data_IF_056350654111
#
_entry.id   IF_056350654111
#
_cell.length_a   1.000
_cell.length_b   1.000
_cell.length_c   1.000
_cell.angle_alpha   90.00
_cell.angle_beta   90.00
_cell.angle_gamma   90.00
#
_symmetry.space_group_name_H-M   'P 1'
#
loop_
_entity.id
_entity.type
_entity.pdbx_description
1 polymer ?
#
# COMPACT_ATOMS: atom_id res chain seq x y z
N UNK A 1 -25.89 -12.62 5.53
CA UNK A 1 -24.63 -12.18 5.67
C UNK A 1 -24.04 -11.99 4.14
N UNK A 2 -23.57 -10.85 3.22
CA UNK A 2 -22.89 -10.81 1.89
C UNK A 2 -21.85 -10.62 1.71
N UNK A 3 -21.31 -11.27 0.51
CA UNK A 3 -19.55 -10.97 -0.01
C UNK A 3 -19.50 -10.28 -0.76
N UNK A 4 -18.74 -9.08 -0.81
CA UNK A 4 -18.25 -8.36 -1.69
C UNK A 4 -16.77 -8.43 -1.84
N UNK A 5 -16.18 -8.90 -2.87
CA UNK A 5 -14.91 -9.12 -3.55
C UNK A 5 -14.40 -8.64 -4.75
N UNK A 6 -13.46 -6.81 -4.17
CA UNK A 6 -13.56 -5.82 -5.49
C UNK A 6 -12.36 -6.44 -6.14
N UNK A 7 -11.59 -7.17 -7.29
CA UNK A 7 -10.43 -7.40 -7.60
C UNK A 7 -9.92 -6.29 -8.83
N UNK A 8 -9.28 -5.95 -8.80
CA UNK A 8 -8.52 -5.02 -9.95
C UNK A 8 -8.88 -3.94 -9.44
N UNK A 9 -8.01 -3.24 -8.44
CA UNK A 9 -8.58 -1.64 -8.32
C UNK A 9 -7.67 -1.17 -8.77
N UNK A 10 -6.45 -1.25 -8.67
CA UNK A 10 -5.74 -0.89 -10.38
C UNK A 10 -4.96 -1.02 -11.27
N UNK A 11 -5.76 -1.62 -12.71
CA UNK A 11 -6.46 -2.27 -13.81
C UNK A 11 -4.65 -1.71 -14.34
N UNK A 12 -4.61 -0.33 -14.58
CA UNK A 12 -3.41 0.51 -15.20
C UNK A 12 -2.06 -0.77 -14.56
N UNK A 13 -1.88 -0.18 -13.41
CA UNK A 13 -0.93 -0.67 -12.57
C UNK A 13 -0.64 -2.18 -12.57
N UNK A 14 -1.60 -3.09 -12.82
CA UNK A 14 -1.77 -4.35 -13.21
C UNK A 14 -1.18 -4.85 -14.76
N UNK A 15 -1.32 -3.51 -15.53
CA UNK A 15 -1.40 -4.01 -16.66
C UNK A 15 0.29 -3.51 -17.22
N UNK A 16 0.93 -2.62 -16.34
CA UNK A 16 1.76 -1.80 -17.09
C UNK A 16 2.99 -2.36 -15.88
N UNK A 17 2.84 -3.24 -15.04
CA UNK A 17 3.18 -3.63 -14.10
C UNK A 17 3.96 -2.90 -13.39
N UNK A 18 3.40 -1.93 -12.74
CA UNK A 18 3.74 -0.68 -11.14
C UNK A 18 2.51 -0.64 -10.34
N UNK A 19 3.17 -0.23 -9.21
CA UNK A 19 2.20 0.04 -8.22
C UNK A 19 1.10 1.35 -8.32
N UNK A 20 1.65 2.19 -9.20
CA UNK A 20 0.95 3.31 -9.12
C UNK A 20 -0.09 3.69 -10.64
N UNK A 21 -0.97 4.13 -10.62
CA UNK A 21 -2.00 4.36 -11.90
C UNK A 21 -1.26 4.98 -12.88
N UNK A 22 -2.24 5.47 -13.39
CA UNK A 22 -1.72 6.42 -14.83
C UNK A 22 -1.47 7.63 -14.93
N UNK A 23 -1.54 8.21 -13.52
CA UNK A 23 -1.11 9.64 -13.46
C UNK A 23 -0.11 9.27 -12.13
N UNK A 24 0.87 8.80 -12.09
CA UNK A 24 1.30 7.74 -10.99
C UNK A 24 1.03 8.11 -10.04
N UNK A 25 -0.30 7.89 -9.23
CA UNK A 25 -1.14 8.27 -7.92
C UNK A 25 -0.69 6.80 -7.51
N UNK A 26 -0.40 6.78 -6.47
CA UNK A 26 -1.08 5.47 -5.30
C UNK A 26 -1.88 5.46 -4.94
N UNK A 27 -2.66 5.00 -5.08
CA UNK A 27 -4.00 4.34 -4.80
C UNK A 27 -4.03 4.53 -3.51
N UNK A 28 -3.01 4.18 -2.95
CA UNK A 28 -3.61 3.75 -1.26
C UNK A 28 -2.95 5.22 -0.80
N UNK A 29 -3.21 6.45 -1.23
CA UNK A 29 -2.72 7.60 -0.64
C UNK A 29 -4.26 8.59 -1.31
N UNK A 30 -4.76 7.88 -2.16
CA UNK A 30 -6.14 9.01 -2.68
C UNK A 30 -7.25 8.99 -2.45
N UNK A 31 -7.53 8.35 -1.23
CA UNK A 31 -9.01 8.70 -0.73
C UNK A 31 -8.55 9.73 0.67
N UNK A 32 -8.54 11.00 0.35
CA UNK A 32 -8.51 12.41 1.36
C UNK A 32 -9.38 13.33 0.63
N UNK A 33 -9.99 14.17 1.68
CA UNK A 33 -10.87 14.56 1.38
C UNK A 33 -10.49 15.97 0.41
N UNK A 34 -11.31 16.82 -0.59
CA UNK A 34 -10.91 18.03 -1.46
C UNK A 34 -10.04 18.71 -1.36
N UNK A 35 -9.71 19.09 -0.16
CA UNK A 35 -8.75 19.97 0.83
C UNK A 35 -7.52 19.62 1.08
N UNK A 36 -7.66 18.31 0.93
CA UNK A 36 -6.52 17.14 1.10
C UNK A 36 -5.19 17.07 0.43
N UNK A 37 -5.48 17.07 -0.89
CA UNK A 37 -4.53 17.08 -1.56
C UNK A 37 -2.68 17.86 -1.69
N UNK A 38 -2.32 18.29 -0.68
CA UNK A 38 -1.41 18.85 -0.74
C UNK A 38 -0.40 19.13 0.57
N UNK A 39 0.82 19.33 0.53
CA UNK A 39 1.80 18.77 1.44
C UNK A 39 2.43 17.52 1.14
N UNK A 40 4.09 17.59 1.61
CA UNK A 40 4.65 16.59 1.93
C UNK A 40 5.25 16.20 3.05
N UNK A 41 5.81 15.23 3.36
CA UNK A 41 6.60 14.63 4.44
C UNK A 41 7.90 16.21 4.66
N UNK A 42 8.58 16.76 5.62
CA UNK A 42 9.18 17.77 5.66
C UNK A 42 10.02 16.96 5.06
N UNK A 43 11.27 15.72 5.02
CA UNK A 43 11.89 14.61 4.57
C UNK A 43 11.88 14.62 3.45
N UNK A 44 11.12 14.77 2.78
CA UNK A 44 10.67 14.22 1.50
C UNK A 44 11.34 15.12 0.59
N UNK A 45 11.49 16.57 0.83
CA UNK A 45 11.93 17.45 -0.15
C UNK A 45 13.82 16.97 -0.21
N UNK A 46 14.33 16.70 1.15
CA UNK A 46 15.80 16.57 1.00
C UNK A 46 16.00 15.04 0.61
N UNK A 47 14.99 14.23 0.49
CA UNK A 47 15.36 12.84 -0.13
C UNK A 47 14.76 13.07 -1.78
N UNK A 48 13.91 13.73 -2.28
CA UNK A 48 13.94 13.80 -3.10
C UNK A 48 14.72 13.25 -4.86
N UNK A 49 15.77 14.33 -4.87
CA UNK A 49 16.48 13.74 -5.54
C UNK A 49 17.21 11.90 -5.58
N UNK A 50 17.27 11.38 -4.28
CA UNK A 50 17.62 10.31 -3.93
C UNK A 50 16.38 9.08 -4.75
N UNK A 51 15.09 9.79 -3.71
CA UNK A 51 13.91 8.65 -4.28
C UNK A 51 13.33 8.83 -5.95
N UNK A 52 13.75 9.98 -6.81
CA UNK A 52 13.31 10.19 -7.91
C UNK A 52 14.14 10.69 -8.58
N UNK A 53 15.48 9.72 -8.84
CA UNK A 53 16.34 10.67 -9.90
C UNK A 53 16.06 10.82 -11.32
N UNK A 54 16.34 12.29 -11.77
CA UNK A 54 16.03 12.40 -13.29
C UNK A 54 16.55 11.86 -13.94
N UNK A 55 16.61 10.52 -14.02
CA UNK A 55 17.43 9.57 -15.21
C UNK A 55 17.03 8.48 -15.04
N UNK A 56 16.85 7.62 -16.41
CA UNK A 56 16.30 6.27 -16.75
C UNK A 56 17.04 5.29 -15.80
N UNK A 57 16.78 4.03 -15.55
CA UNK A 57 17.61 3.68 -14.62
C UNK A 57 19.38 3.24 -15.00
N UNK A 58 19.66 3.30 -14.15
CA UNK A 58 21.49 2.87 -14.14
C UNK A 58 22.19 3.20 -12.66
N UNK A 59 23.12 2.11 -12.81
CA UNK A 59 23.88 1.75 -11.47
C UNK A 59 24.62 2.92 -10.77
N UNK A 60 23.88 3.49 -9.63
CA UNK A 60 24.39 5.27 -9.37
C UNK A 60 24.49 4.98 -7.36
N UNK A 61 24.90 3.67 -7.17
CA UNK A 61 25.47 3.22 -5.71
C UNK A 61 24.08 3.62 -4.75
N UNK A 62 22.72 3.06 -5.44
CA UNK A 62 22.15 3.09 -4.43
C UNK A 62 22.17 2.40 -3.12
N UNK A 63 22.76 1.44 -3.20
CA UNK A 63 22.77 1.11 -1.62
C UNK A 63 24.03 1.97 -0.31
N UNK A 64 25.07 2.79 -1.02
CA UNK A 64 26.27 3.40 -0.32
C UNK A 64 24.93 4.65 0.13
N UNK A 65 24.67 5.11 -0.79
CA UNK A 65 23.38 6.46 -0.86
C UNK A 65 22.44 6.16 0.54
N UNK A 66 21.59 5.30 0.20
CA UNK A 66 20.86 4.38 1.10
C UNK A 66 21.20 4.40 2.85
N UNK A 67 22.47 3.48 2.77
CA UNK A 67 23.26 3.56 3.95
C UNK A 67 23.53 4.88 4.85
N UNK A 68 24.23 5.59 3.58
CA UNK A 68 24.50 7.33 4.27
C UNK A 68 23.40 8.16 4.87
N UNK A 69 22.44 8.03 3.82
CA UNK A 69 21.44 8.51 4.64
C UNK A 69 20.53 7.88 5.61
N UNK A 70 20.63 6.96 5.84
CA UNK A 70 20.24 6.24 6.82
C UNK A 70 20.99 6.80 8.34
N UNK A 71 22.17 7.28 8.21
CA UNK A 71 22.92 7.13 8.79
C UNK A 71 22.99 8.67 9.52
N UNK A 72 22.71 9.28 8.66
CA UNK A 72 22.25 11.23 8.28
C UNK A 72 21.10 11.29 8.65
N UNK A 73 20.24 10.92 8.83
CA UNK A 73 18.88 11.00 8.94
C UNK A 73 17.93 9.88 9.63
N UNK A 74 18.26 8.72 10.10
CA UNK A 74 17.73 7.80 11.06
C UNK A 74 17.25 6.93 9.84
N UNK A 75 16.81 5.48 10.24
CA UNK A 75 15.71 4.34 9.89
C UNK A 75 14.37 5.42 10.01
N UNK A 76 13.75 5.62 10.78
CA UNK A 76 12.40 6.26 10.84
C UNK A 76 11.86 6.98 10.16
N UNK A 77 12.47 8.20 10.30
CA UNK A 77 12.70 9.04 9.03
C UNK A 77 12.92 8.97 7.76
N UNK A 78 13.45 7.93 7.51
CA UNK A 78 13.18 7.68 5.88
C UNK A 78 12.10 6.53 5.65
N UNK A 79 11.81 5.57 6.85
CA UNK A 79 10.68 5.32 6.16
C UNK A 79 9.57 6.16 6.27
N UNK A 80 9.07 7.20 6.81
CA UNK A 80 8.32 8.18 7.38
C UNK A 80 8.20 8.67 5.73
N UNK A 81 9.41 9.55 5.23
CA UNK A 81 9.31 10.00 4.20
C UNK A 81 8.81 9.61 3.17
N UNK A 82 8.95 7.69 3.10
CA UNK A 82 8.71 6.81 1.48
C UNK A 82 6.90 6.84 2.14
N UNK A 83 6.91 6.53 2.97
CA UNK A 83 5.56 5.74 3.45
C UNK A 83 4.45 6.29 3.43
N UNK A 84 4.47 7.93 4.44
CA UNK A 84 3.70 8.57 4.73
C UNK A 84 2.45 9.15 3.41
N UNK A 85 3.45 9.12 2.19
CA UNK A 85 2.50 9.28 0.63
C UNK A 85 3.20 10.98 0.40
N UNK A 86 3.15 11.84 -0.32
CA UNK A 86 3.04 13.04 -0.77
C UNK A 86 2.23 13.71 -1.62
N UNK A 87 2.05 15.15 -2.07
CA UNK A 87 1.15 15.16 -2.95
C UNK A 87 1.73 16.82 -3.43
N UNK A 88 3.02 16.80 -3.05
CA UNK A 88 3.86 18.06 -4.15
C UNK A 88 4.99 17.53 -5.25
N UNK A 89 5.18 16.46 -5.07
CA UNK A 89 5.85 15.96 -6.41
C UNK A 89 5.11 14.51 -7.27
N UNK A 90 4.58 15.30 -8.07
CA UNK A 90 3.71 14.60 -9.04
C UNK A 90 4.21 12.87 -10.18
N UNK A 91 5.66 13.35 -10.22
CA UNK A 91 6.41 11.80 -10.55
C UNK A 91 7.31 11.53 -9.68
N UNK A 92 6.95 11.69 -8.26
CA UNK A 92 8.07 10.83 -7.16
C UNK A 92 6.92 9.92 -6.70
N UNK A 93 7.22 8.58 -6.00
CA UNK A 93 6.83 8.02 -5.60
C UNK A 93 5.92 8.23 -4.37
N UNK A 94 5.23 7.49 -4.04
CA UNK A 94 3.68 7.67 -2.99
C UNK A 94 3.26 8.73 -3.05
N UNK A 95 3.01 9.22 -4.29
CA UNK A 95 2.17 10.70 -4.76
C UNK A 95 1.14 10.13 -4.84
N UNK A 96 0.15 10.70 -3.57
CA UNK A 96 -1.41 10.98 -3.55
C UNK A 96 -2.38 11.52 -4.80
N UNK A 97 -1.69 12.45 -5.38
CA UNK A 97 -2.51 12.87 -6.45
C UNK A 97 -2.82 14.80 -6.25
N UNK A 98 -3.52 15.09 -7.10
CA UNK A 98 -4.41 16.33 -6.81
C UNK A 98 -5.88 16.38 -6.58
N UNK A 99 -6.52 15.19 -6.86
CA UNK A 99 -7.81 15.00 -6.81
C UNK A 99 -8.07 13.64 -6.96
N UNK A 100 -9.24 13.14 -6.01
CA UNK A 100 -9.68 11.91 -6.55
C UNK A 100 -9.77 11.43 -7.97
N UNK A 101 -9.35 10.11 -7.86
CA UNK A 101 -8.83 9.37 -9.27
C UNK A 101 -9.94 8.59 -9.92
N UNK A 102 -9.89 8.03 -11.16
CA UNK A 102 -11.23 7.82 -11.77
C UNK A 102 -11.83 6.34 -11.58
N UNK A 103 -10.77 5.23 -10.74
CA UNK A 103 -10.72 4.05 -9.87
C UNK A 103 -11.35 4.12 -8.24
N UNK A 104 -10.46 4.95 -7.60
CA UNK A 104 -11.45 5.53 -6.67
C UNK A 104 -13.13 5.67 -6.40
N UNK A 105 -12.70 6.73 -7.56
CA UNK A 105 -14.39 6.87 -7.95
C UNK A 105 -15.72 5.87 -7.85
N UNK A 106 -14.64 5.35 -9.03
CA UNK A 106 -15.56 3.92 -9.61
C UNK A 106 -15.82 3.11 -7.95
N UNK A 107 -14.77 3.14 -7.38
CA UNK A 107 -15.23 1.99 -6.09
C UNK A 107 -15.98 2.64 -4.97
N UNK A 108 -15.64 3.95 -4.89
CA UNK A 108 -16.70 4.52 -3.76
C UNK A 108 -18.19 4.29 -4.36
N UNK A 109 -18.46 4.95 -5.99
CA UNK A 109 -19.69 4.60 -6.30
C UNK A 109 -20.58 2.99 -6.53
N UNK A 110 -19.32 2.32 -6.49
CA UNK A 110 -19.88 0.76 -6.39
C UNK A 110 -20.05 0.35 -5.06
N UNK A 111 -19.65 0.96 -3.96
CA UNK A 111 -19.71 0.22 -2.62
C UNK A 111 -20.97 1.08 -1.84
N UNK A 112 -20.90 2.58 -1.87
CA UNK A 112 -22.07 3.07 -1.22
C UNK A 112 -23.43 2.60 -1.65
N UNK A 113 -23.64 2.69 -2.57
CA UNK A 113 -25.60 1.55 -2.40
C UNK A 113 -25.54 0.64 -1.32
N UNK A 114 -24.57 -0.34 -2.20
CA UNK A 114 -24.31 -1.91 -1.50
C UNK A 114 -24.15 -1.85 0.32
N UNK A 115 -23.59 -0.90 0.67
CA UNK A 115 -23.26 -0.70 2.04
C UNK A 115 -24.35 -0.22 2.72
N UNK A 116 -25.19 0.23 1.90
CA UNK A 116 -25.78 1.48 2.78
C UNK A 116 -27.11 0.89 4.36
N UNK A 117 -27.16 -0.29 4.13
CA UNK A 117 -27.89 -1.12 5.18
C UNK A 117 -27.12 -2.23 5.70
N UNK A 118 -25.93 -2.05 5.63
CA UNK A 118 -24.83 -2.96 6.86
C UNK A 118 -25.31 -2.67 8.03
N UNK A 119 -24.86 -3.31 9.11
CA UNK A 119 -25.15 -3.15 10.67
C UNK A 119 -23.78 -3.20 10.95
N UNK A 120 -23.31 -4.26 10.32
CA UNK A 120 -21.50 -5.01 10.65
C UNK A 120 -21.21 -5.05 9.15
N UNK A 121 -19.71 -4.81 9.05
CA UNK A 121 -18.87 -4.66 7.93
C UNK A 121 -17.35 -5.47 8.57
N UNK A 122 -17.12 -6.39 7.99
CA UNK A 122 -15.43 -6.96 8.10
C UNK A 122 -14.97 -6.85 6.89
N UNK A 123 -14.03 -5.67 6.50
CA UNK A 123 -13.34 -5.56 5.73
C UNK A 123 -11.72 -5.40 5.67
N UNK A 124 -11.54 -6.45 4.39
CA UNK A 124 -10.12 -7.30 4.50
C UNK A 124 -9.42 -6.80 3.28
N UNK A 125 -8.20 -5.44 3.66
CA UNK A 125 -7.61 -5.01 2.42
C UNK A 125 -5.99 -5.80 2.71
N UNK A 126 -6.12 -6.73 0.87
CA UNK A 126 -4.99 -7.68 1.10
C UNK A 126 -3.66 -6.98 0.22
N UNK A 127 -2.48 -6.72 0.85
CA UNK A 127 -1.44 -6.09 0.31
C UNK A 127 -0.59 -7.23 0.50
N UNK A 128 0.77 -7.16 -0.51
CA UNK A 128 2.10 -7.73 -0.16
C UNK A 128 3.12 -6.57 -0.14
N UNK A 129 4.36 -7.27 0.37
CA UNK A 129 5.14 -5.92 0.76
C UNK A 129 5.95 -6.48 2.01
N UNK A 130 5.39 -5.60 3.09
CA UNK A 130 6.28 -5.72 4.32
C UNK A 130 5.98 -7.54 5.04
N UNK A 131 6.75 -7.26 6.06
CA UNK A 131 6.46 -8.80 7.19
C UNK A 131 7.54 -9.67 6.68
N UNK A 132 7.52 -11.04 7.31
CA UNK A 132 8.26 -12.07 6.79
C UNK A 132 7.97 -12.63 6.21
N UNK A 133 8.91 -13.25 5.20
CA UNK A 133 8.55 -13.90 3.82
C UNK A 133 7.55 -15.27 3.96
N UNK A 134 6.44 -14.93 3.44
CA UNK A 134 5.50 -15.89 3.03
C UNK A 134 4.31 -15.99 4.47
N UNK A 135 4.53 -14.84 5.39
CA UNK A 135 3.68 -14.96 6.46
C UNK A 135 2.82 -13.66 6.26
N UNK A 136 1.55 -13.59 6.85
CA UNK A 136 0.75 -12.62 7.32
C UNK A 136 0.81 -11.65 8.20
N UNK A 137 0.61 -10.37 8.16
CA UNK A 137 0.22 -9.64 9.52
C UNK A 137 -0.59 -8.89 9.18
N UNK A 138 -1.81 -9.05 10.31
CA UNK A 138 -2.74 -8.69 10.35
C UNK A 138 -2.98 -7.18 10.87
N UNK A 139 -3.01 -6.13 10.23
CA UNK A 139 -2.75 -4.72 10.90
C UNK A 139 -4.23 -4.69 10.87
N UNK A 140 -4.17 -3.99 12.23
CA UNK A 140 -6.18 -2.95 12.71
C UNK A 140 -5.72 -1.76 13.15
N UNK A 141 -6.76 -1.07 13.96
CA UNK A 141 -7.06 -0.10 14.68
C UNK A 141 -6.75 -1.01 15.93
N UNK A 142 -6.14 0.46 17.18
CA UNK A 142 -5.37 0.07 18.41
C UNK A 142 -7.19 -0.38 18.87
N UNK A 143 -8.09 0.29 18.63
CA UNK A 143 -9.54 0.09 19.30
C UNK A 143 -9.93 -1.00 19.07
N UNK A 144 -9.57 -1.58 18.04
CA UNK A 144 -10.35 -2.90 17.47
C UNK A 144 -8.99 -4.19 17.82
N UNK A 145 -7.72 -3.98 18.31
CA UNK A 145 -7.18 -4.63 18.85
C UNK A 145 -7.71 -6.17 19.37
N UNK A 146 -7.79 -6.10 19.80
CA UNK A 146 -8.46 -7.04 21.37
C UNK A 146 -9.53 -7.78 20.99
N UNK A 147 -10.62 -7.19 20.21
CA UNK A 147 -11.57 -7.84 19.53
C UNK A 147 -11.17 -8.80 18.11
N UNK A 148 -10.26 -8.08 17.57
CA UNK A 148 -9.79 -8.75 16.49
C UNK A 148 -8.95 -9.79 16.75
N UNK A 149 -7.88 -9.73 17.60
CA UNK A 149 -7.54 -10.53 18.13
C UNK A 149 -7.60 -11.91 18.65
N UNK A 150 -8.96 -11.82 19.24
CA UNK A 150 -9.80 -12.87 19.37
C UNK A 150 -10.61 -13.44 18.32
N UNK A 151 -10.67 -12.95 17.99
CA UNK A 151 -11.33 -13.58 16.35
C UNK A 151 -10.37 -14.17 15.48
N UNK A 152 -9.09 -13.30 15.07
CA UNK A 152 -8.00 -13.81 14.09
C UNK A 152 -6.54 -14.24 14.56
N UNK A 153 -6.68 -14.46 15.89
CA UNK A 153 -5.53 -15.01 16.47
C UNK A 153 -4.18 -13.97 16.85
N UNK A 154 -3.15 -14.98 17.02
CA UNK A 154 -1.83 -14.46 17.07
C UNK A 154 -1.00 -13.56 16.35
N UNK A 155 -2.04 -13.61 14.96
CA UNK A 155 -1.46 -12.56 13.41
C UNK A 155 -1.85 -11.31 13.53
N UNK A 156 -2.70 -10.82 14.78
CA UNK A 156 -3.22 -9.68 14.71
C UNK A 156 -2.29 -8.58 15.13
N UNK A 157 -2.12 -7.18 15.00
CA UNK A 157 -1.04 -6.49 15.44
C UNK A 157 -1.89 -5.11 15.15
N UNK A 158 -1.39 -4.26 16.02
CA UNK A 158 -1.72 -2.87 15.93
C UNK A 158 -1.08 -1.97 15.25
N UNK A 159 -1.84 -1.21 14.35
CA UNK A 159 -1.34 -0.38 13.41
C UNK A 159 -0.95 1.30 14.37
N UNK A 160 0.21 0.87 15.18
CA UNK A 160 0.85 1.53 16.31
C UNK A 160 1.68 2.75 15.36
N UNK A 161 1.24 3.76 15.03
CA UNK A 161 2.31 5.10 14.55
C UNK A 161 3.48 5.46 15.69
N UNK A 162 3.50 5.01 16.68
CA UNK A 162 4.79 5.15 17.63
C UNK A 162 5.63 4.02 17.60
N UNK A 163 5.36 2.92 17.36
CA UNK A 163 6.16 1.45 17.08
C UNK A 163 6.29 1.90 14.98
N UNK A 164 5.98 2.05 14.66
CA UNK A 164 6.06 1.84 13.07
C UNK A 164 4.96 3.13 12.90
N UNK A 165 5.94 4.61 12.46
CA UNK A 165 5.38 5.62 12.14
C UNK A 165 5.07 5.87 10.73
N UNK A 166 5.45 4.63 9.88
CA UNK A 166 5.42 4.52 8.59
C UNK A 166 3.91 3.62 8.50
N UNK A 167 2.85 3.45 9.41
CA UNK A 167 1.43 3.33 9.19
C UNK A 167 0.26 4.25 9.27
N UNK A 168 1.07 5.52 9.44
CA UNK A 168 0.04 6.52 9.15
C UNK A 168 -0.18 7.00 7.90
N UNK A 169 -1.13 6.23 7.41
CA UNK A 169 -1.67 6.17 5.58
C UNK A 169 -2.49 7.20 5.49
N UNK A 170 -2.51 8.39 5.25
CA UNK A 170 -3.16 9.38 4.84
C UNK A 170 -3.68 8.95 3.21
N UNK A 171 -5.39 9.10 3.44
CA UNK A 171 -6.15 8.53 1.66
C UNK A 171 -6.19 7.26 1.66
N UNK A 172 -6.19 6.11 2.81
CA UNK A 172 -6.53 4.79 2.78
C UNK A 172 -7.95 4.71 2.25
N UNK A 173 -8.02 3.48 1.25
CA UNK A 173 -9.26 3.17 0.37
C UNK A 173 -10.73 3.57 1.55
N UNK A 174 -10.37 2.48 3.17
CA UNK A 174 -10.88 1.87 4.15
C UNK A 174 -11.88 2.92 4.67
N UNK A 175 -11.68 4.65 4.36
CA UNK A 175 -12.00 6.02 4.51
C UNK A 175 -13.51 6.00 3.71
N UNK A 176 -13.83 5.38 2.69
CA UNK A 176 -14.71 5.02 1.91
C UNK A 176 -16.14 4.09 2.42
N UNK A 177 -15.58 3.26 3.11
CA UNK A 177 -16.81 2.10 3.98
C UNK A 177 -16.88 2.85 5.42
N UNK A 178 -16.01 3.79 5.92
CA UNK A 178 -16.60 4.29 7.24
C UNK A 178 -17.31 5.60 6.68
N UNK A 179 -17.35 6.36 5.65
CA UNK A 179 -18.05 7.23 4.71
C UNK A 179 -19.82 6.84 4.34
N UNK A 180 -19.36 5.71 3.96
CA UNK A 180 -20.71 5.03 3.44
C UNK A 180 -21.25 4.24 4.49
N UNK A 181 -21.24 4.19 5.25
CA UNK A 181 -22.01 3.50 6.73
C UNK A 181 -21.37 4.22 8.15
N UNK A 182 -21.56 4.94 8.52
CA UNK A 182 -20.84 5.91 9.44
C UNK A 182 -21.79 4.80 10.93
N UNK A 183 -22.75 4.20 10.93
CA UNK A 183 -23.62 3.55 12.16
C UNK A 183 -23.01 2.32 12.21
N UNK A 184 -22.39 1.70 10.81
CA UNK A 184 -21.83 0.35 11.33
C UNK A 184 -20.76 -0.13 11.72
N UNK A 185 -20.87 -1.14 12.58
CA UNK A 185 -20.03 -2.02 13.11
C UNK A 185 -19.46 -1.82 12.23
N UNK A 186 -17.47 -1.84 11.83
CA UNK A 186 -16.52 -2.11 10.83
C UNK A 186 -15.33 -2.24 11.30
N UNK A 187 -14.75 -4.02 11.21
CA UNK A 187 -13.57 -4.26 11.75
C UNK A 187 -13.12 -4.40 10.29
N UNK A 188 -12.14 -2.90 10.42
CA UNK A 188 -11.17 -3.32 9.34
C UNK A 188 -10.08 -4.26 9.32
N UNK A 189 -9.67 -5.18 8.37
CA UNK A 189 -8.23 -5.55 8.60
C UNK A 189 -7.48 -4.92 7.26
N UNK A 190 -5.78 -4.89 7.38
CA UNK A 190 -5.01 -4.94 6.50
C UNK A 190 -4.09 -6.21 6.58
N UNK A 191 -4.36 -6.78 5.77
CA UNK A 191 -3.42 -8.31 5.38
C UNK A 191 -2.32 -8.04 4.24
N UNK A 192 -0.95 -7.61 5.30
CA UNK A 192 0.24 -7.74 4.88
C UNK A 192 0.81 -8.96 3.97
N UNK A 193 0.98 -9.13 3.60
CA UNK A 193 1.83 -10.70 3.10
C UNK A 193 3.27 -10.14 3.05
N UNK A 194 4.78 -10.65 3.53
CA UNK A 194 6.01 -10.46 3.68
C UNK A 194 6.53 -10.81 2.20
N UNK A 195 7.25 -10.38 1.18
CA UNK A 195 8.03 -10.11 0.41
C UNK A 195 9.50 -10.14 0.62
N UNK A 196 10.27 -9.38 0.25
CA UNK A 196 12.07 -9.04 0.28
C UNK A 196 11.85 -7.73 1.25
N UNK A 197 13.51 -7.66 2.06
CA UNK A 197 13.33 -6.52 2.63
C UNK A 197 13.16 -5.19 2.25
N UNK A 198 12.58 -4.16 2.94
CA UNK A 198 12.48 -2.77 2.98
C UNK A 198 13.32 -1.78 1.43
N UNK A 199 14.59 -2.25 1.69
CA UNK A 199 15.69 -1.50 0.95
C UNK A 199 14.88 -2.25 -0.63
N UNK A 200 15.40 -3.18 -0.59
CA UNK A 200 15.28 -3.95 -1.99
C UNK A 200 13.66 -3.45 -2.59
N UNK A 201 12.47 -3.77 -1.92
CA UNK A 201 11.88 -3.11 -1.90
C UNK A 201 11.49 -1.54 -2.40
N UNK A 202 12.16 -0.65 -2.08
CA UNK A 202 12.34 0.91 -2.01
C UNK A 202 13.02 0.96 -3.22
N UNK A 203 14.42 0.16 -3.81
CA UNK A 203 14.79 0.14 -5.14
C UNK A 203 13.96 -0.44 -5.94
N UNK A 204 13.72 -1.32 -6.04
CA UNK A 204 12.85 -2.06 -7.18
C UNK A 204 11.39 -0.76 -7.44
N UNK A 205 10.48 -0.06 -6.28
CA UNK A 205 9.33 0.61 -6.61
C UNK A 205 10.01 2.08 -7.42
N UNK A 206 11.54 2.65 -6.56
CA UNK A 206 12.18 3.46 -7.73
C UNK A 206 12.96 3.67 -9.16
N UNK A 207 13.74 2.42 -9.17
CA UNK A 207 13.76 1.94 -11.11
C UNK A 207 13.08 1.53 -11.34
N UNK A 208 12.04 1.60 -11.56
CA UNK A 208 10.40 1.48 -12.05
C UNK A 208 10.05 2.56 -12.44
N UNK A 209 9.83 3.76 -11.45
CA UNK A 209 9.37 4.69 -11.80
C UNK A 209 10.39 5.72 -12.49
N UNK A 210 11.90 5.37 -12.33
CA UNK A 210 13.07 6.11 -13.28
C UNK A 210 12.47 5.58 -14.82
N UNK A 211 12.18 4.10 -14.63
CA UNK A 211 12.03 3.74 -16.26
C UNK A 211 10.87 4.05 -17.18
N UNK A 212 10.03 4.76 -15.88
CA UNK A 212 8.36 4.79 -16.49
C UNK A 212 8.63 6.40 -16.89
N UNK A 213 9.60 7.28 -16.23
CA UNK A 213 9.34 8.63 -16.63
C UNK A 213 10.22 9.62 -17.21
N UNK A 214 11.62 8.72 -17.33
CA UNK A 214 12.86 9.07 -17.62
C UNK A 214 13.38 7.85 -19.62
N UNK A 215 13.18 6.46 -18.95
CA UNK A 215 13.14 5.55 -19.86
C UNK A 215 11.67 5.91 -20.93
N UNK A 216 12.44 4.77 -21.91
CA UNK A 216 10.64 4.13 -22.51
C UNK A 216 9.85 3.84 -22.14
N UNK A 217 9.64 3.66 -20.30
CA UNK A 217 8.65 3.29 -20.05
C UNK A 217 7.66 1.85 -20.64
N UNK A 218 8.35 1.11 -21.44
CA UNK A 218 7.59 -0.12 -22.21
C UNK A 218 8.06 -1.08 -21.08
N UNK A 219 7.15 -2.31 -21.39
CA UNK A 219 6.95 -3.45 -20.37
C UNK A 219 8.19 -4.59 -20.13
N UNK A 220 8.75 -4.39 -21.33
CA UNK A 220 10.06 -4.84 -21.68
C UNK A 220 11.41 -5.02 -20.91
N UNK A 221 11.05 -3.94 -20.10
CA UNK A 221 12.49 -3.72 -19.49
C UNK A 221 12.58 -4.16 -17.77
N UNK A 222 13.48 -4.35 -17.98
CA UNK A 222 14.27 -5.54 -16.89
C UNK A 222 13.44 -5.01 -15.44
N UNK A 223 13.24 -3.47 -15.09
CA UNK A 223 12.64 -3.26 -13.55
C UNK A 223 11.05 -3.69 -13.64
N UNK A 224 10.70 -3.55 -14.43
CA UNK A 224 9.42 -3.89 -14.53
C UNK A 224 9.09 -5.51 -14.02
N UNK A 225 9.48 -6.54 -14.38
CA UNK A 225 9.96 -7.64 -13.70
C UNK A 225 10.40 -8.09 -12.54
N UNK A 226 11.42 -6.97 -12.19
CA UNK A 226 11.83 -7.08 -10.77
C UNK A 226 10.93 -6.33 -10.13
N UNK A 227 9.84 -5.12 -10.32
CA UNK A 227 9.01 -5.13 -9.25
C UNK A 227 8.11 -5.82 -9.40
N UNK A 228 7.27 -6.55 -10.25
CA UNK A 228 6.46 -7.67 -10.13
C UNK A 228 6.77 -8.67 -9.19
N UNK A 229 8.22 -9.23 -9.61
CA UNK A 229 8.74 -10.49 -8.39
C UNK A 229 9.11 -9.51 -6.84
N UNK A 230 9.00 -8.49 -6.93
CA UNK A 230 9.11 -8.14 -5.76
C UNK A 230 7.85 -8.07 -4.89
N UNK A 231 6.71 -7.80 -5.70
CA UNK A 231 5.34 -8.26 -4.69
C UNK A 231 4.73 -9.62 -4.90
N UNK A 232 4.77 -10.00 -6.21
CA UNK A 232 4.03 -11.08 -6.45
C UNK A 232 5.62 -12.13 -6.73
N UNK A 233 6.46 -13.07 -5.82
CA UNK A 233 7.41 -13.66 -6.10
C UNK A 233 7.13 -14.73 -7.06
N UNK A 234 8.00 -15.24 -7.68
CA UNK A 234 7.68 -16.40 -8.52
C UNK A 234 7.95 -17.78 -7.48
N UNK A 235 8.32 -17.67 -6.59
CA UNK A 235 8.49 -19.10 -5.80
C UNK A 235 6.76 -19.25 -5.10
N UNK A 236 6.55 -20.61 -5.79
CA UNK A 236 5.43 -21.47 -5.53
C UNK A 236 5.16 -21.54 -4.16
N UNK A 237 5.90 -21.62 -3.11
CA UNK A 237 5.73 -21.88 -1.82
C UNK A 237 5.21 -20.75 -0.92
N UNK A 238 5.89 -19.36 -1.27
CA UNK A 238 4.99 -18.27 -1.50
C UNK A 238 4.01 -18.27 -1.63
N UNK A 239 3.67 -18.49 -2.73
CA UNK A 239 2.70 -18.37 -3.18
C UNK A 239 1.24 -19.24 -2.49
N UNK A 240 1.71 -20.23 -2.24
CA UNK A 240 0.98 -21.88 -1.73
C UNK A 240 0.15 -20.79 -0.42
N UNK A 241 1.35 -20.20 0.72
CA UNK A 241 1.19 -20.14 1.60
C UNK A 241 0.41 -18.55 1.55
N UNK A 242 0.28 -17.72 1.02
CA UNK A 242 -0.30 -16.69 0.68
C UNK A 242 -2.14 -17.32 0.26
N UNK A 243 -2.01 -17.57 -0.66
CA UNK A 243 -3.40 -18.58 -0.67
C UNK A 243 -4.37 -19.07 0.38
N UNK A 244 -3.16 -19.57 1.27
CA UNK A 244 -3.99 -20.72 2.36
C UNK A 244 -4.23 -20.00 2.90
N UNK A 245 -3.37 -18.95 3.50
CA UNK A 245 -3.77 -17.67 4.83
C UNK A 245 -4.77 -16.77 4.48
N UNK A 246 -4.81 -16.40 3.18
CA UNK A 246 -5.96 -15.50 2.61
C UNK A 246 -7.10 -16.39 2.84
N UNK A 247 -7.37 -17.31 2.50
CA UNK A 247 -8.14 -18.37 2.58
C UNK A 247 -9.13 -18.34 4.02
N UNK A 248 -7.93 -18.94 4.57
CA UNK A 248 -7.94 -19.19 6.72
C UNK A 248 -8.50 -17.90 7.21
N UNK A 249 -8.52 -16.47 6.21
CA UNK A 249 -8.56 -15.34 7.13
C UNK A 249 -9.91 -15.14 6.41
N UNK A 250 -10.68 -15.35 5.34
CA UNK A 250 -11.88 -15.08 4.22
C UNK A 250 -12.68 -16.27 5.29
N UNK A 251 -12.10 -17.14 5.70
CA UNK A 251 -13.16 -18.42 6.29
C UNK A 251 -13.39 -17.61 8.22
N UNK A 252 -12.41 -17.65 8.49
CA UNK A 252 -12.74 -16.68 10.02
C UNK A 252 -13.52 -15.60 9.87
N UNK A 253 -12.98 -14.77 8.98
CA UNK A 253 -14.38 -13.73 8.63
C UNK A 253 -15.73 -13.90 9.08
N UNK A 254 -15.94 -14.86 7.67
CA UNK A 254 -17.41 -15.52 7.41
C UNK A 254 -17.87 -16.05 8.42
N UNK A 255 -17.26 -16.01 9.16
CA UNK A 255 -17.90 -17.24 10.65
C UNK A 255 -18.05 -16.25 11.65
N UNK A 256 -17.65 -15.18 11.75
CA UNK A 256 -17.78 -14.06 12.60
C UNK A 256 -18.97 -12.72 12.29
N UNK A 257 -19.21 -12.85 10.99
CA UNK A 257 -20.64 -11.93 10.44
C UNK A 257 -22.07 -12.37 10.89
#
# INVERSE_FOLDING_TARGET
AALIIVHVLNPYGMLWLRRFNENNVDLNRNFVPDDGYSGAPPTYAALDLFLNPKSPPTSDLFTLRAGWLIVKHGMPALKQAVVGGQYEYPTGLFFGGKRLEQGPKKYKALLTPRLACAERIIAIDVHTGLGKYGEDTLLVEEEHYDTLRAIFGERVRPSNAEESPAYRIRGAHEAVIHQAVPKAEIFAVTQEFGTYNPTKVLNALREENRWHHHGAGTLDHSTKQILKETFYPQDESWRARVLQRGKELLEQGLSKL
#
